data_IF_677831708707
#
_entry.id   IF_677831708707
#
_cell.length_a   1.000
_cell.length_b   1.000
_cell.length_c   1.000
_cell.angle_alpha   90.00
_cell.angle_beta   90.00
_cell.angle_gamma   90.00
#
_symmetry.space_group_name_H-M   'P 1'
#
loop_
_entity.id
_entity.type
_entity.pdbx_description
1 polymer ?
#
# COMPACT_ATOMS: atom_id res chain seq x y z
N UNK A 1 3.41 -0.60 11.29
CA UNK A 1 4.82 -0.50 10.59
C UNK A 1 4.50 -2.16 10.04
N UNK A 2 4.93 -2.25 8.77
CA UNK A 2 4.92 -3.51 8.15
C UNK A 2 6.60 -3.74 7.20
N UNK A 3 7.06 -4.98 7.90
CA UNK A 3 8.27 -5.60 7.49
C UNK A 3 8.42 -6.72 6.70
N UNK A 4 9.42 -6.53 5.74
CA UNK A 4 9.69 -7.70 4.77
C UNK A 4 10.66 -8.54 4.97
N UNK A 5 11.63 -9.28 4.03
CA UNK A 5 12.93 -9.60 4.33
C UNK A 5 13.77 -8.31 3.68
N UNK A 6 13.40 -7.70 2.53
CA UNK A 6 13.67 -6.32 1.58
C UNK A 6 13.20 -4.78 1.94
N UNK A 7 12.37 -4.70 2.77
CA UNK A 7 11.91 -3.76 2.66
C UNK A 7 11.15 -3.49 4.38
N UNK A 8 11.17 -1.99 4.57
CA UNK A 8 10.37 -1.88 5.78
C UNK A 8 9.62 -0.52 5.30
N UNK A 9 8.13 -0.36 5.62
CA UNK A 9 7.26 0.68 5.77
C UNK A 9 7.03 0.97 6.93
N UNK A 10 6.85 2.27 7.13
CA UNK A 10 6.02 2.60 8.36
C UNK A 10 5.07 4.27 7.74
N UNK A 11 3.79 3.66 7.79
CA UNK A 11 3.25 4.93 7.84
C UNK A 11 2.36 5.72 8.96
N UNK A 12 2.59 6.94 9.16
CA UNK A 12 1.88 7.68 10.37
C UNK A 12 0.40 7.85 10.11
N UNK A 13 -0.15 6.87 11.36
CA UNK A 13 -2.12 7.66 11.50
C UNK A 13 -2.10 8.81 11.14
N UNK A 14 -3.25 9.14 10.63
CA UNK A 14 -3.53 10.34 10.15
C UNK A 14 -2.30 11.23 9.76
N UNK A 15 -1.31 11.04 9.39
CA UNK A 15 -0.35 12.17 8.56
C UNK A 15 -0.47 11.49 6.94
N UNK A 16 0.36 12.28 6.36
CA UNK A 16 0.63 11.74 4.88
C UNK A 16 2.15 11.84 4.87
N UNK A 17 3.19 11.68 5.73
CA UNK A 17 4.17 11.69 6.21
C UNK A 17 4.48 9.96 6.39
N UNK A 18 5.98 9.27 6.21
CA UNK A 18 5.99 7.98 6.26
C UNK A 18 7.92 8.01 6.23
N UNK A 19 7.92 6.29 6.48
CA UNK A 19 9.32 5.62 6.24
C UNK A 19 9.05 4.89 4.99
N UNK A 20 10.42 4.98 4.29
CA UNK A 20 10.49 3.81 3.78
C UNK A 20 11.75 3.36 3.33
N UNK A 21 12.38 2.05 3.98
CA UNK A 21 13.76 1.53 3.75
C UNK A 21 13.66 0.45 3.45
N UNK A 22 14.81 0.75 2.01
CA UNK A 22 15.64 -1.14 1.32
C UNK A 22 15.96 -1.70 1.86
N UNK A 23 15.63 -2.65 2.92
CA UNK A 23 16.52 -3.63 3.75
C UNK A 23 17.61 -4.81 2.86
N UNK A 24 17.71 -4.46 2.25
CA UNK A 24 18.28 -5.54 0.69
C UNK A 24 19.46 -4.22 0.26
N UNK A 25 19.39 -3.40 0.12
CA UNK A 25 20.46 -2.11 -0.70
C UNK A 25 20.63 -1.57 1.02
N UNK A 26 19.94 -1.51 1.81
CA UNK A 26 20.13 -0.76 3.17
C UNK A 26 19.96 -1.35 4.41
N UNK A 27 20.46 -2.38 4.86
CA UNK A 27 19.85 -3.14 6.26
C UNK A 27 20.31 -2.13 7.30
N UNK A 28 20.82 -1.22 7.15
CA UNK A 28 21.27 -0.08 8.59
C UNK A 28 19.57 0.63 8.98
N UNK A 29 18.49 0.89 7.65
CA UNK A 29 17.55 1.85 8.04
C UNK A 29 18.04 3.28 7.91
N UNK A 30 19.02 3.30 6.95
CA UNK A 30 19.86 4.92 7.23
C UNK A 30 19.05 5.95 6.43
N UNK A 31 18.78 5.75 5.09
CA UNK A 31 18.08 6.26 4.03
C UNK A 31 16.84 5.72 3.92
N UNK A 32 15.98 6.97 4.35
CA UNK A 32 14.35 7.12 4.62
C UNK A 32 14.25 7.66 2.55
N UNK A 33 13.31 6.57 1.91
CA UNK A 33 13.35 6.72 0.70
C UNK A 33 11.61 7.10 0.81
N UNK A 34 10.89 7.62 1.29
CA UNK A 34 9.20 8.13 1.51
C UNK A 34 9.27 9.29 0.93
N UNK A 35 10.13 10.26 0.66
CA UNK A 35 10.16 11.01 -0.20
C UNK A 35 10.96 11.55 -1.95
N UNK A 36 11.58 10.17 -1.67
CA UNK A 36 12.30 10.24 -3.01
C UNK A 36 11.83 10.47 -4.46
N UNK A 37 12.20 11.21 -5.17
CA UNK A 37 11.33 11.52 -6.28
C UNK A 37 11.40 10.39 -7.89
N UNK A 38 12.64 9.72 -7.01
CA UNK A 38 12.82 8.70 -8.04
C UNK A 38 12.09 7.12 -7.66
N UNK A 39 11.05 7.27 -6.98
CA UNK A 39 10.23 6.88 -6.26
C UNK A 39 8.85 7.27 -6.97
N UNK A 40 8.96 8.31 -7.26
CA UNK A 40 7.24 9.25 -7.61
C UNK A 40 7.14 9.13 -8.65
N UNK A 41 6.69 7.81 -9.25
CA UNK A 41 6.21 6.89 -10.21
C UNK A 41 4.38 7.93 -9.83
N UNK A 42 4.13 8.16 -11.19
CA UNK A 42 2.62 8.26 -11.22
C UNK A 42 1.42 7.58 -10.64
N UNK A 43 2.07 5.81 -9.93
CA UNK A 43 1.35 5.11 -9.15
C UNK A 43 1.24 5.91 -7.76
N UNK A 44 2.35 6.43 -7.44
CA UNK A 44 2.40 6.98 -6.07
C UNK A 44 1.90 7.90 -5.77
N UNK A 45 2.01 8.78 -6.81
CA UNK A 45 1.14 10.36 -6.54
C UNK A 45 -0.50 9.98 -6.72
N UNK A 46 -1.32 8.80 -7.63
CA UNK A 46 -2.49 8.12 -7.99
C UNK A 46 -2.90 7.51 -6.31
N UNK A 47 -1.99 6.91 -5.70
CA UNK A 47 -1.72 6.33 -4.61
C UNK A 47 -2.17 7.37 -3.21
N UNK A 48 -1.51 8.22 -3.40
CA UNK A 48 -1.61 9.38 -2.06
C UNK A 48 -2.71 10.85 -2.12
N UNK A 49 -3.00 10.40 -3.70
CA UNK A 49 -4.22 11.67 -3.82
C UNK A 49 -5.31 10.92 -4.29
N UNK A 50 -5.72 9.86 -4.39
CA UNK A 50 -7.00 9.26 -4.95
C UNK A 50 -7.02 7.74 -4.05
N UNK A 51 -6.33 7.18 -4.24
CA UNK A 51 -6.79 5.64 -3.15
C UNK A 51 -6.36 5.87 -1.57
N UNK A 52 -5.96 6.76 -1.04
CA UNK A 52 -5.89 6.98 0.49
C UNK A 52 -6.79 7.29 1.33
N UNK A 53 -7.74 8.88 0.21
CA UNK A 53 -8.64 9.24 1.26
C UNK A 53 -9.25 8.51 0.75
N UNK A 54 -9.89 7.77 -0.59
CA UNK A 54 -10.87 7.03 -0.82
C UNK A 54 -10.99 6.33 0.11
N UNK A 55 -9.87 4.96 0.66
CA UNK A 55 -9.99 3.97 1.61
C UNK A 55 -10.26 5.02 3.13
N UNK A 56 -9.36 6.02 3.27
CA UNK A 56 -10.04 6.31 5.12
C UNK A 56 -11.83 6.87 4.83
N UNK A 57 -12.31 6.88 3.94
CA UNK A 57 -13.81 7.31 3.88
C UNK A 57 -14.28 5.32 4.20
N UNK A 58 -13.92 4.70 4.25
CA UNK A 58 -14.55 3.58 4.01
C UNK A 58 -15.12 2.68 5.34
N UNK A 59 -16.09 1.93 5.62
CA UNK A 59 -16.26 1.73 6.77
C UNK A 59 -15.76 0.70 7.50
N UNK A 60 -14.91 0.49 8.12
CA UNK A 60 -14.12 -0.71 9.28
C UNK A 60 -12.70 -0.23 8.08
N UNK A 61 -12.19 0.59 7.59
CA UNK A 61 -11.10 0.45 7.36
C UNK A 61 -10.09 1.18 8.34
N UNK A 62 -8.82 0.48 8.21
CA UNK A 62 -8.17 0.21 9.71
C UNK A 62 -6.36 0.85 9.67
N UNK A 63 -6.41 0.43 8.19
CA UNK A 63 -4.94 0.04 7.48
C UNK A 63 -4.23 -0.14 6.23
N UNK A 64 -3.39 0.81 5.79
CA UNK A 64 -3.56 0.70 4.01
C UNK A 64 -2.03 0.26 3.94
N UNK A 65 -1.03 -0.13 3.26
CA UNK A 65 0.37 -0.69 3.45
C UNK A 65 0.96 -1.26 2.01
N UNK A 66 1.62 -0.37 1.16
CA UNK A 66 1.93 -0.90 -0.27
C UNK A 66 3.56 -0.80 -0.36
N UNK A 67 3.99 -2.01 -1.30
CA UNK A 67 5.54 -1.56 -1.55
C UNK A 67 5.43 -2.07 -3.12
N UNK A 68 6.31 -1.00 -4.09
CA UNK A 68 6.50 -1.05 -5.50
C UNK A 68 8.35 -1.13 -5.30
N UNK A 69 8.53 -2.03 -6.35
CA UNK A 69 9.35 -2.82 -7.19
C UNK A 69 9.54 -2.51 -8.61
N UNK A 70 10.59 -1.23 -8.00
CA UNK A 70 10.93 -0.44 -9.66
C UNK A 70 11.64 -0.98 -10.55
N UNK A 71 12.16 -1.90 -10.47
CA UNK A 71 13.63 -3.20 -11.22
C UNK A 71 12.03 -4.35 -11.91
N UNK A 72 11.58 -4.92 -11.22
CA UNK A 72 10.79 -5.74 -11.97
C UNK A 72 9.51 -4.91 -12.02
N UNK A 73 8.93 -3.97 -11.71
CA UNK A 73 7.65 -2.65 -11.92
C UNK A 73 6.52 -3.84 -11.32
N UNK A 74 6.53 -4.23 -10.15
CA UNK A 74 5.47 -5.04 -9.41
C UNK A 74 5.34 -4.08 -8.45
N UNK A 75 4.18 -4.74 -7.81
CA UNK A 75 3.73 -3.90 -6.60
C UNK A 75 2.32 -4.75 -5.82
N UNK A 76 2.82 -4.73 -4.98
CA UNK A 76 1.89 -5.38 -3.98
C UNK A 76 1.33 -4.18 -2.58
N UNK A 77 0.07 -4.56 -2.78
CA UNK A 77 -1.08 -3.55 -1.97
C UNK A 77 -2.00 -4.37 -0.98
N UNK A 78 -1.77 -3.94 0.70
CA UNK A 78 -2.09 -4.53 1.50
C UNK A 78 -3.25 -3.46 2.56
N UNK A 79 -4.29 -3.96 2.50
CA UNK A 79 -5.10 -3.12 3.07
C UNK A 79 -5.61 -3.71 4.33
N UNK A 80 -5.85 -3.24 5.53
CA UNK A 80 -6.22 -3.82 7.01
C UNK A 80 -7.68 -3.42 7.19
N UNK A 81 -8.80 -4.38 7.54
CA UNK A 81 -10.17 -4.10 7.99
C UNK A 81 -10.62 -4.65 9.06
N UNK A 82 -11.46 -4.10 10.02
CA UNK A 82 -12.08 -4.48 11.29
C UNK A 82 -13.22 -5.78 10.45
N UNK A 83 -13.57 -6.04 9.68
CA UNK A 83 -14.15 -7.16 9.03
C UNK A 83 -13.92 -7.78 8.11
N UNK A 84 -14.46 -9.20 7.98
CA UNK A 84 -14.22 -9.67 6.41
C UNK A 84 -15.29 -9.28 5.91
N UNK A 85 -16.18 -8.86 6.15
CA UNK A 85 -17.14 -7.88 5.60
C UNK A 85 -16.63 -6.90 4.45
N UNK A 86 -16.28 -6.08 5.60
CA UNK A 86 -15.63 -5.02 5.08
C UNK A 86 -14.57 -5.38 4.08
N UNK A 87 -13.76 -5.79 4.12
CA UNK A 87 -12.56 -6.13 3.31
C UNK A 87 -13.26 -6.72 1.69
N UNK A 88 -14.32 -7.41 1.90
CA UNK A 88 -15.16 -7.98 1.00
C UNK A 88 -15.64 -7.16 0.00
N UNK A 89 -16.89 -5.84 1.05
CA UNK A 89 -17.11 -4.94 0.03
C UNK A 89 -16.14 -3.69 -0.80
N UNK A 90 -14.92 -3.67 -0.10
CA UNK A 90 -13.69 -3.16 -0.57
C UNK A 90 -13.48 -3.48 -1.78
N UNK A 91 -13.29 -5.23 -2.46
CA UNK A 91 -13.42 -5.57 -3.35
C UNK A 91 -14.17 -5.28 -4.60
N UNK A 92 -15.71 -5.08 -3.84
CA UNK A 92 -16.57 -4.34 -4.63
C UNK A 92 -16.16 -3.07 -5.33
N UNK A 93 -15.94 -1.97 -4.03
CA UNK A 93 -15.41 -0.87 -4.30
C UNK A 93 -14.78 -0.68 -5.14
N UNK A 94 -13.50 -1.20 -5.31
CA UNK A 94 -12.69 -0.88 -5.91
C UNK A 94 -12.56 -1.17 -7.56
N UNK A 95 -13.72 -2.06 -7.65
CA UNK A 95 -14.19 -2.08 -9.39
C UNK A 95 -13.99 -0.40 -10.39
N UNK A 96 -14.50 0.43 -9.95
CA UNK A 96 -14.44 1.90 -10.22
C UNK A 96 -13.06 2.45 -10.92
N UNK A 97 -11.94 1.84 -9.52
CA UNK A 97 -10.53 2.06 -9.12
C UNK A 97 -9.58 1.29 -10.36
N UNK A 98 -10.11 0.22 -10.96
CA UNK A 98 -9.28 -0.76 -11.53
C UNK A 98 -8.94 -0.16 -12.71
N UNK A 99 -9.73 0.71 -13.52
CA UNK A 99 -9.86 1.42 -14.91
C UNK A 99 -9.03 2.70 -14.70
N UNK A 100 -9.07 3.21 -13.70
CA UNK A 100 -7.99 4.00 -13.24
C UNK A 100 -6.42 3.97 -13.62
N UNK A 101 -6.49 2.41 -12.74
CA UNK A 101 -5.28 2.20 -12.60
C UNK A 101 -4.84 1.24 -13.86
N UNK A 102 -5.63 0.67 -15.17
CA UNK A 102 -5.27 0.43 -16.34
C UNK A 102 -5.04 1.66 -17.02
N UNK A 103 -5.61 2.48 -16.82
CA UNK A 103 -5.05 3.97 -18.04
C UNK A 103 -3.63 4.44 -17.60
N UNK A 104 -3.09 4.16 -16.26
CA UNK A 104 -1.70 4.63 -16.11
C UNK A 104 -0.81 3.39 -16.45
N UNK A 105 -1.20 2.31 -16.77
CA UNK A 105 -0.39 1.36 -17.50
C UNK A 105 -0.31 0.29 -16.35
N UNK A 106 -1.17 0.18 -15.20
CA UNK A 106 -0.95 -0.81 -14.28
C UNK A 106 -2.06 -1.68 -14.09
N UNK A 107 -1.78 -3.01 -13.96
CA UNK A 107 -2.69 -4.39 -14.00
C UNK A 107 -2.63 -4.76 -12.43
N UNK A 108 -3.87 -4.53 -12.02
CA UNK A 108 -4.04 -4.95 -10.92
C UNK A 108 -5.35 -6.45 -10.56
N UNK A 109 -4.39 -7.71 -10.51
CA UNK A 109 -4.95 -8.89 -10.10
C UNK A 109 -6.06 -8.76 -8.95
N UNK A 110 -7.00 -9.56 -8.78
CA UNK A 110 -7.86 -9.81 -7.89
C UNK A 110 -7.30 -10.07 -6.66
N UNK A 111 -7.76 -9.09 -5.76
CA UNK A 111 -7.17 -9.12 -4.57
C UNK A 111 -7.81 -10.33 -3.46
N UNK A 112 -7.13 -10.94 -2.62
CA UNK A 112 -7.33 -11.89 -1.89
C UNK A 112 -7.60 -11.49 -0.26
N UNK A 113 -8.20 -12.46 0.33
CA UNK A 113 -9.04 -11.92 1.48
C UNK A 113 -8.44 -12.55 2.62
N UNK A 114 -7.84 -12.29 3.50
CA UNK A 114 -6.90 -13.11 4.50
C UNK A 114 -7.56 -12.72 5.73
N UNK A 115 -7.84 -13.34 6.91
CA UNK A 115 -8.05 -13.51 8.31
C UNK A 115 -6.73 -13.33 8.77
N UNK A 116 -6.23 -12.44 9.94
CA UNK A 116 -4.94 -12.23 10.81
C UNK A 116 -5.09 -13.01 11.87
N UNK A 117 -4.45 -14.00 11.95
CA UNK A 117 -4.81 -15.10 13.23
C UNK A 117 -3.75 -14.76 14.14
N UNK A 118 -2.84 -13.78 13.91
CA UNK A 118 -1.72 -13.60 15.33
C UNK A 118 -0.84 -12.86 14.48
N UNK A 119 -1.10 -11.58 15.31
CA UNK A 119 0.09 -10.19 14.97
C UNK A 119 1.34 -10.96 16.59
N UNK A 120 2.56 -10.59 15.66
CA UNK A 120 3.79 -11.01 16.29
C UNK A 120 4.15 -9.78 17.02
N UNK A 121 5.13 -9.22 18.17
CA UNK A 121 4.85 -8.10 18.12
C UNK A 121 6.89 -8.29 17.85
#
# INVERSE_FOLDING_TARGET
>A
MVRSQAWKLVHFVDSTEGQLFDLAADPGEIHNRWDDPAQADELLQLNDDRLIPFLRQLPGFVSYTYGLDAATRRGIFITIWESREAAEGFRTAMGGMVQHFQAVGLQIDPSQVYAVVRQIP
#
